data_IF_996985228990
#
_entry.id   IF_996985228990
#
_cell.length_a   1.000
_cell.length_b   1.000
_cell.length_c   1.000
_cell.angle_alpha   90.00
_cell.angle_beta   90.00
_cell.angle_gamma   90.00
#
_symmetry.space_group_name_H-M   'P 1'
#
loop_
_entity.id
_entity.type
_entity.pdbx_description
1 polymer ?
#
# COMPACT_ATOMS: atom_id res chain seq x y z
N UNK A 1 -8.44 -2.23 -22.61
CA UNK A 1 -9.24 -0.95 -21.66
C UNK A 1 -8.36 -0.57 -20.71
N UNK A 2 -8.42 0.52 -20.71
CA UNK A 2 -8.02 1.60 -20.15
C UNK A 2 -8.46 2.19 -18.52
N UNK A 3 -7.41 1.53 -17.80
CA UNK A 3 -8.14 1.55 -16.31
C UNK A 3 -8.30 3.43 -16.29
N UNK A 4 -8.84 3.84 -15.39
CA UNK A 4 -8.67 4.90 -14.86
C UNK A 4 -7.31 5.48 -14.52
N UNK A 5 -6.95 6.54 -15.00
CA UNK A 5 -5.16 6.10 -13.58
C UNK A 5 -5.90 6.87 -12.19
N UNK A 6 -4.75 6.04 -11.76
CA UNK A 6 -5.22 6.96 -10.36
C UNK A 6 -5.77 5.67 -9.37
N UNK A 7 -6.70 4.88 -10.11
CA UNK A 7 -7.17 4.09 -9.01
C UNK A 7 -6.42 2.89 -8.54
N UNK A 8 -6.44 2.49 -7.34
CA UNK A 8 -5.93 1.66 -6.79
C UNK A 8 -6.69 0.31 -7.19
N UNK A 9 -6.42 -1.09 -7.49
CA UNK A 9 -6.88 -2.13 -7.46
C UNK A 9 -6.87 -3.39 -6.22
N UNK A 10 -7.70 -3.85 -5.68
CA UNK A 10 -7.39 -4.91 -4.37
C UNK A 10 -5.97 -5.84 -5.33
N UNK A 11 -5.87 -6.04 -6.57
CA UNK A 11 -4.91 -7.20 -6.72
C UNK A 11 -3.49 -6.45 -6.73
N UNK A 12 -3.50 -5.05 -7.21
CA UNK A 12 -2.17 -4.26 -6.83
C UNK A 12 -2.17 -4.37 -5.15
N UNK A 13 -2.51 -3.79 -4.35
CA UNK A 13 -2.56 -4.12 -3.02
C UNK A 13 -1.91 -5.22 -2.62
N UNK A 14 -2.35 -6.53 -3.03
CA UNK A 14 -1.69 -7.82 -2.61
C UNK A 14 -0.84 -8.02 -2.86
N UNK A 15 -0.35 -7.94 -4.06
CA UNK A 15 0.90 -7.83 -5.04
C UNK A 15 1.89 -6.83 -4.06
N UNK A 16 1.64 -6.15 -3.22
CA UNK A 16 2.46 -4.91 -3.04
C UNK A 16 2.95 -5.33 -1.65
N UNK A 17 1.86 -5.98 -0.81
CA UNK A 17 1.54 -6.49 0.39
C UNK A 17 2.92 -8.12 0.58
N UNK A 18 2.48 -8.53 -0.81
CA UNK A 18 2.87 -10.27 -0.74
C UNK A 18 4.66 -9.91 -0.98
N UNK A 19 4.62 -8.59 -2.18
CA UNK A 19 6.10 -8.18 -2.60
C UNK A 19 6.96 -7.97 -0.73
N UNK A 20 6.00 -7.21 -0.29
CA UNK A 20 6.75 -6.33 0.84
C UNK A 20 7.10 -7.20 2.30
N UNK A 21 6.18 -8.10 1.95
CA UNK A 21 6.37 -9.63 3.37
C UNK A 21 7.49 -10.66 2.52
N UNK A 22 8.25 -10.70 1.18
CA UNK A 22 8.73 -11.74 0.98
C UNK A 22 7.48 -13.12 0.70
N UNK A 23 6.66 -12.99 0.07
CA UNK A 23 5.65 -14.17 -0.09
C UNK A 23 5.25 -13.72 -1.66
N UNK A 24 4.60 -14.91 -2.09
CA UNK A 24 4.04 -15.07 -3.13
C UNK A 24 2.37 -15.26 -2.77
N UNK A 25 2.01 -14.15 -4.12
CA UNK A 25 0.50 -13.90 -3.62
C UNK A 25 -0.38 -15.36 -3.54
N UNK A 26 0.17 -16.34 -3.99
CA UNK A 26 -0.69 -17.47 -3.58
C UNK A 26 -0.85 -17.55 -2.35
N UNK A 27 0.66 -17.41 -1.46
CA UNK A 27 0.49 -17.93 -0.25
C UNK A 27 0.28 -16.93 0.68
N UNK A 28 0.29 -15.62 0.26
CA UNK A 28 -0.84 -14.56 1.13
C UNK A 28 -2.22 -14.95 0.99
N UNK A 29 -2.67 -15.23 -0.38
CA UNK A 29 -4.21 -15.86 -0.37
C UNK A 29 -4.54 -16.78 -0.13
N UNK A 30 -3.38 -17.78 0.44
CA UNK A 30 -3.75 -19.11 0.84
C UNK A 30 -4.47 -19.74 1.87
N UNK A 31 -4.71 -20.71 2.51
CA UNK A 31 -5.73 -20.79 4.03
C UNK A 31 -4.36 -20.83 5.02
N UNK A 32 -3.27 -20.34 4.70
CA UNK A 32 -2.32 -20.38 6.12
C UNK A 32 -2.85 -19.83 7.22
N UNK A 33 -2.97 -20.40 8.36
CA UNK A 33 -2.56 -18.91 9.62
C UNK A 33 -1.82 -18.48 10.22
N UNK A 34 -0.83 -19.07 9.86
CA UNK A 34 0.67 -18.97 10.88
C UNK A 34 0.56 -17.43 10.49
N UNK A 35 0.84 -16.88 12.23
CA UNK A 35 1.74 -15.49 11.71
C UNK A 35 1.93 -14.69 10.57
N UNK A 36 3.09 -15.05 10.24
CA UNK A 36 4.13 -14.59 9.08
C UNK A 36 3.17 -14.82 8.08
N UNK A 37 2.06 -15.36 7.77
CA UNK A 37 1.45 -14.93 6.45
C UNK A 37 0.43 -14.59 6.55
N UNK A 38 -0.49 -14.34 8.21
CA UNK A 38 -1.82 -14.40 8.34
C UNK A 38 -1.55 -12.80 9.12
N UNK A 39 -0.42 -12.44 9.24
CA UNK A 39 -0.68 -10.76 9.22
C UNK A 39 -0.78 -9.61 8.34
N UNK A 40 0.48 -10.51 7.10
CA UNK A 40 0.43 -9.58 6.01
C UNK A 40 -1.02 -9.60 5.22
N UNK A 41 -2.04 -10.61 5.67
CA UNK A 41 -3.04 -11.32 4.89
C UNK A 41 -3.90 -9.44 5.83
N UNK A 42 -3.94 -9.99 6.83
CA UNK A 42 -4.40 -8.53 7.25
C UNK A 42 -4.30 -7.70 7.07
N UNK A 43 -3.18 -7.01 6.70
CA UNK A 43 -2.27 -5.69 6.01
C UNK A 43 -3.10 -5.28 4.79
N UNK A 44 -3.10 -6.26 4.49
CA UNK A 44 -3.91 -6.32 2.57
C UNK A 44 -5.04 -6.02 2.79
N UNK A 45 -5.46 -6.87 3.45
CA UNK A 45 -6.99 -6.22 3.94
C UNK A 45 -7.59 -4.80 3.98
N UNK A 46 -6.57 -4.31 5.38
CA UNK A 46 -6.40 -3.07 6.07
C UNK A 46 -6.02 -1.58 4.75
N UNK A 47 -5.43 -2.36 3.75
CA UNK A 47 -5.08 -1.37 2.82
C UNK A 47 -6.04 -1.15 1.49
N UNK A 48 -6.60 -2.26 1.32
CA UNK A 48 -7.36 -2.89 0.22
C UNK A 48 -8.46 -1.77 0.50
N UNK A 49 -9.53 -1.91 1.99
CA UNK A 49 -10.11 -1.03 2.67
C UNK A 49 -10.26 0.59 2.03
N UNK A 50 -9.15 0.41 3.05
CA UNK A 50 -8.23 2.00 2.88
C UNK A 50 -8.30 2.52 1.69
N UNK A 51 -7.75 2.04 0.51
CA UNK A 51 -7.26 2.60 -0.51
C UNK A 51 -8.43 2.29 -2.17
N UNK A 52 -9.06 1.13 -1.84
CA UNK A 52 -9.78 1.03 -2.50
C UNK A 52 -11.53 0.95 -2.19
N UNK A 53 -11.76 2.06 -2.14
CA UNK A 53 -13.40 2.55 -1.48
C UNK A 53 -14.70 1.75 -2.12
N UNK A 54 -14.30 1.47 -3.08
CA UNK A 54 -15.24 0.68 -4.08
C UNK A 54 -15.29 -0.63 -4.01
N UNK A 55 -14.41 -1.19 -3.03
CA UNK A 55 -14.77 -2.35 -2.52
C UNK A 55 -15.42 -3.14 -1.17
N UNK A 56 -16.30 -3.56 -1.39
CA UNK A 56 -16.96 -4.06 -0.08
C UNK A 56 -15.83 -4.74 0.55
N UNK A 57 -16.31 -4.96 1.87
CA UNK A 57 -15.77 -6.10 2.92
C UNK A 57 -15.77 -7.61 2.12
N UNK A 58 -17.22 -7.98 1.44
CA UNK A 58 -17.05 -9.05 0.97
C UNK A 58 -16.32 -9.70 -0.23
N UNK A 59 -16.24 -8.11 -0.75
CA UNK A 59 -15.31 -8.23 -1.96
C UNK A 59 -13.64 -8.28 -2.14
N UNK A 60 -13.33 -7.81 -1.13
CA UNK A 60 -11.98 -8.11 -0.36
C UNK A 60 -11.73 -9.32 -0.16
N UNK A 61 -12.60 -10.03 0.78
CA UNK A 61 -12.79 -11.33 1.13
C UNK A 61 -12.58 -12.10 -0.14
N UNK A 62 -13.12 -12.25 -1.09
CA UNK A 62 -13.17 -12.44 -2.00
C UNK A 62 -11.77 -12.84 -2.52
N UNK A 63 -11.35 -11.68 -2.78
CA UNK A 63 -9.84 -11.53 -3.75
C UNK A 63 -8.73 -11.94 -2.50
N UNK A 64 -8.67 -11.82 -1.22
CA UNK A 64 -8.01 -12.25 0.12
C UNK A 64 -8.09 -14.17 0.27
N UNK A 65 -9.01 -15.05 -1.02
CA UNK A 65 -9.07 -16.02 -0.95
C UNK A 65 -10.52 -16.50 -0.20
N UNK A 66 -11.41 -16.47 -0.38
CA UNK A 66 -12.65 -16.41 -0.24
C UNK A 66 -13.13 -16.60 1.26
N UNK A 67 -12.67 -14.99 2.32
CA UNK A 67 -12.59 -15.06 3.49
C UNK A 67 -13.90 -14.50 3.82
N UNK A 68 -15.23 -14.23 4.47
CA UNK A 68 -15.88 -14.28 5.36
C UNK A 68 -15.23 -12.11 5.69
N UNK A 69 -16.31 -11.45 4.99
CA UNK A 69 -16.39 -10.37 5.31
C UNK A 69 -16.14 -9.84 6.86
N UNK A 70 -16.64 -10.76 7.83
CA UNK A 70 -15.80 -10.77 9.43
C UNK A 70 -14.98 -10.67 9.98
N UNK A 71 -13.93 -11.50 9.18
CA UNK A 71 -12.44 -12.13 9.12
C UNK A 71 -11.94 -10.53 8.65
N UNK A 72 -12.52 -10.05 7.37
CA UNK A 72 -11.71 -8.87 7.20
C UNK A 72 -11.90 -7.71 7.72
N UNK A 73 -12.93 -7.23 8.43
CA UNK A 73 -13.61 -6.82 9.12
C UNK A 73 -12.49 -6.31 10.56
N UNK A 74 -12.86 -7.73 10.92
CA UNK A 74 -11.74 -8.39 12.17
C UNK A 74 -9.92 -7.82 12.05
N UNK A 75 -9.72 -8.23 10.85
CA UNK A 75 -8.33 -7.94 10.73
C UNK A 75 -7.71 -6.57 10.15
N UNK A 76 -8.91 -5.43 10.20
CA UNK A 76 -8.42 -4.38 9.92
C UNK A 76 -8.63 -3.55 11.41
N UNK A 77 -9.51 -4.42 12.27
CA UNK A 77 -10.15 -3.62 13.29
C UNK A 77 -7.84 -3.81 14.37
N UNK A 78 -7.20 -5.05 14.12
CA UNK A 78 -6.39 -5.29 14.85
C UNK A 78 -5.40 -5.03 14.48
N UNK A 79 -5.16 -4.26 13.04
CA UNK A 79 -4.24 -3.67 12.42
C UNK A 79 -4.10 -2.50 12.89
N UNK A 80 -5.30 -1.74 12.77
CA UNK A 80 -5.45 -0.59 13.55
C UNK A 80 -5.04 -0.48 14.80
N UNK A 81 -5.27 -1.53 15.54
CA UNK A 81 -5.18 -1.19 16.71
C UNK A 81 -3.31 -1.20 17.04
N UNK A 82 -3.08 -2.58 16.26
CA UNK A 82 -1.60 -2.66 16.45
C UNK A 82 -0.51 -1.69 15.77
N UNK A 83 -0.97 -0.71 14.92
CA UNK A 83 -0.47 0.00 14.15
C UNK A 83 -0.25 1.28 15.65
N UNK A 84 -0.66 1.02 16.59
CA UNK A 84 -0.67 2.34 17.81
C UNK A 84 0.84 1.83 18.53
N UNK A 85 0.58 0.32 18.79
CA UNK A 85 2.11 -0.36 19.46
C UNK A 85 3.22 -0.70 18.94
N UNK A 86 2.70 -1.21 17.74
CA UNK A 86 4.45 -2.15 16.61
C UNK A 86 4.32 -1.03 15.64
N UNK A 87 5.79 -0.13 16.07
CA UNK A 87 6.19 0.63 15.14
C UNK A 87 6.73 -0.50 13.89
N UNK A 88 7.45 -0.94 13.87
CA UNK A 88 7.72 -1.87 12.49
C UNK A 88 6.31 -2.16 11.70
N UNK A 89 5.09 -2.80 12.35
CA UNK A 89 4.16 -2.37 11.78
C UNK A 89 3.16 -1.51 11.21
N UNK A 90 3.78 -0.56 11.58
CA UNK A 90 2.82 0.97 11.43
C UNK A 90 4.09 1.39 10.08
N UNK A 91 5.11 0.56 10.11
CA UNK A 91 6.26 1.53 8.85
C UNK A 91 6.31 0.37 8.13
N UNK A 92 5.58 -0.46 8.11
CA UNK A 92 5.68 -1.71 7.20
C UNK A 92 4.24 -1.05 6.20
N UNK A 93 2.91 -0.75 6.76
CA UNK A 93 1.67 -0.18 6.28
C UNK A 93 1.90 1.10 5.63
N UNK A 94 3.07 1.89 6.16
CA UNK A 94 3.13 3.24 5.43
C UNK A 94 3.98 3.04 4.33
N UNK A 95 4.79 2.46 4.23
CA UNK A 95 5.81 2.11 3.16
C UNK A 95 4.77 1.56 2.11
N UNK A 96 4.05 0.72 2.37
CA UNK A 96 3.36 0.05 1.58
C UNK A 96 2.29 0.87 0.45
N UNK A 97 1.96 1.64 1.55
CA UNK A 97 0.69 2.54 1.26
C UNK A 97 1.23 4.08 0.37
N UNK A 98 2.31 4.26 0.56
CA UNK A 98 3.26 5.08 0.13
C UNK A 98 3.60 4.45 -1.57
N UNK A 99 4.38 3.73 -1.33
CA UNK A 99 4.38 2.63 -2.98
C UNK A 99 3.22 2.85 -4.04
N UNK A 100 2.26 2.11 -3.22
CA UNK A 100 0.69 1.87 -4.08
C UNK A 100 0.14 3.37 -4.52
N UNK A 101 0.60 4.44 -3.94
CA UNK A 101 0.42 5.89 -3.59
C UNK A 101 0.83 6.86 -4.91
N UNK A 102 2.15 6.37 -5.32
CA UNK A 102 2.89 6.97 -6.11
C UNK A 102 2.37 6.48 -7.24
N UNK A 103 2.48 4.30 -7.09
CA UNK A 103 2.56 4.06 -8.23
C UNK A 103 1.32 4.36 -9.05
N UNK A 104 -0.12 4.83 -8.16
CA UNK A 104 -1.03 5.39 -8.99
C UNK A 104 -1.08 6.74 -9.39
N UNK A 105 0.13 7.39 -9.25
CA UNK A 105 -0.13 8.56 -9.25
C UNK A 105 -0.04 8.98 -10.85
N UNK A 106 -0.47 9.43 -11.87
CA UNK A 106 -0.34 9.54 -13.64
C UNK A 106 0.95 9.91 -13.49
N UNK A 107 1.97 9.02 -14.37
CA UNK A 107 2.95 9.68 -14.67
C UNK A 107 2.60 11.10 -15.18
N UNK A 108 3.52 11.68 -14.80
CA UNK A 108 3.31 13.38 -14.96
C UNK A 108 3.88 13.29 -16.33
N UNK A 109 3.68 13.46 -17.15
CA UNK A 109 4.62 13.70 -18.14
C UNK A 109 5.61 14.24 -18.99
N UNK A 110 6.40 14.07 -18.15
CA UNK A 110 7.52 14.46 -18.06
C UNK A 110 7.48 15.73 -18.08
N UNK A 111 6.78 16.14 -18.36
CA UNK A 111 7.01 17.31 -18.40
C UNK A 111 7.56 17.82 -17.67
N UNK A 112 7.10 17.64 -16.52
CA UNK A 112 7.94 17.18 -15.71
C UNK A 112 9.14 17.82 -16.41
N UNK A 113 9.36 17.45 -17.13
CA UNK A 113 10.39 17.44 -17.61
C UNK A 113 11.38 19.02 -17.54
N UNK A 114 10.61 19.22 -18.03
CA UNK A 114 11.14 20.45 -18.08
C UNK A 114 11.43 20.56 -16.74
N UNK A 115 10.49 20.50 -16.51
CA UNK A 115 9.89 21.18 -15.36
C UNK A 115 11.34 20.63 -14.49
N UNK A 116 11.43 20.12 -14.78
CA UNK A 116 12.30 19.46 -13.57
C UNK A 116 13.23 19.99 -13.31
N UNK A 117 13.46 20.54 -14.05
CA UNK A 117 14.20 21.20 -13.95
C UNK A 117 14.50 21.80 -13.31
N UNK A 118 13.62 22.65 -13.28
CA UNK A 118 13.69 23.11 -12.11
C UNK A 118 13.57 22.97 -11.00
N UNK A 119 13.04 22.58 -10.82
CA UNK A 119 12.87 22.29 -9.69
C UNK A 119 13.33 21.68 -9.04
N UNK A 120 13.76 21.40 -9.81
CA UNK A 120 14.11 20.04 -8.73
C UNK A 120 15.21 20.21 -7.87
N UNK A 121 15.47 21.08 -8.84
CA UNK A 121 16.80 21.50 -8.41
C UNK A 121 15.86 22.08 -6.57
N UNK A 122 15.33 22.27 -6.83
CA UNK A 122 14.69 23.16 -5.74
C UNK A 122 14.64 22.33 -5.08
N UNK A 123 14.00 21.23 -5.25
CA UNK A 123 13.73 20.87 -4.35
C UNK A 123 13.93 19.77 -4.25
N UNK A 124 14.23 19.28 -4.95
CA UNK A 124 15.50 18.76 -4.21
C UNK A 124 16.66 19.40 -3.72
N UNK A 125 16.30 20.10 -4.52
CA UNK A 125 16.87 21.23 -3.68
C UNK A 125 16.63 21.64 -3.03
N UNK A 126 15.64 20.91 -2.87
CA UNK A 126 15.31 22.33 -1.97
C UNK A 126 15.72 21.22 -0.81
N UNK A 127 15.51 19.95 -1.10
CA UNK A 127 15.66 18.99 -0.32
C UNK A 127 16.86 18.91 0.16
N UNK A 128 17.84 18.92 -0.54
CA UNK A 128 19.15 18.80 -0.45
C UNK A 128 19.49 20.25 -0.01
N UNK A 129 18.42 21.03 -0.39
CA UNK A 129 18.91 22.40 -0.06
C UNK A 129 19.03 22.43 1.32
N UNK A 130 17.95 21.87 1.74
CA UNK A 130 17.59 22.18 3.03
C UNK A 130 18.45 21.49 4.29
N UNK A 131 19.06 20.34 3.23
CA UNK A 131 19.84 19.81 3.94
C UNK A 131 20.92 20.32 4.30
N UNK A 132 21.38 21.44 3.06
CA UNK A 132 22.50 22.32 3.45
C UNK A 132 22.28 22.96 4.28
N UNK A 133 21.27 23.32 4.30
CA UNK A 133 20.88 24.49 4.98
C UNK A 133 21.17 24.33 6.80
N UNK A 134 21.09 22.83 6.34
CA UNK A 134 21.28 21.82 7.98
C UNK A 134 22.58 22.56 8.16
N UNK A 135 23.26 22.47 7.54
CA UNK A 135 24.89 22.64 7.64
C UNK A 135 25.12 23.69 8.40
#
# INVERSE_FOLDING_TARGET
>A
MTLPHGRITGQQVIAAVAEDAGLYVSVLTGQSRIRPIARPRQVAGYLMRRLCPHLSYPAIGRQLGNRDHTTILHGERVIKRLMADDLDLAVMVSRVEARLLADARPSAPLSVTEAGSLAFHALCNGFAAVMRQAA
#
